data_IF_902669252934
#
_entry.id   IF_902669252934
#
_cell.length_a   1.000
_cell.length_b   1.000
_cell.length_c   1.000
_cell.angle_alpha   90.00
_cell.angle_beta   90.00
_cell.angle_gamma   90.00
#
_symmetry.space_group_name_H-M   'P 1'
#
loop_
_entity.id
_entity.type
_entity.pdbx_description
1 polymer ?
#
# COMPACT_ATOMS: atom_id res chain seq x y z
N UNK A 1 34.05 14.47 24.06
CA UNK A 1 33.93 13.00 22.94
C UNK A 1 33.53 13.82 22.11
N UNK A 2 34.29 13.77 20.88
CA UNK A 2 34.01 14.58 19.57
C UNK A 2 32.92 13.40 18.67
N UNK A 3 31.91 14.51 18.45
CA UNK A 3 31.25 13.70 17.57
C UNK A 3 31.21 13.65 16.17
N UNK A 4 31.40 11.80 16.09
CA UNK A 4 31.88 10.90 15.02
C UNK A 4 30.64 11.51 13.94
N UNK A 5 30.77 12.00 12.64
CA UNK A 5 30.38 12.07 11.74
C UNK A 5 29.41 11.00 11.15
N UNK A 6 27.87 11.29 11.13
CA UNK A 6 27.16 10.07 11.24
C UNK A 6 27.46 9.45 9.44
N UNK A 7 27.96 10.50 8.53
CA UNK A 7 28.33 9.96 6.83
C UNK A 7 29.85 8.72 7.38
N UNK A 8 30.49 9.38 7.77
CA UNK A 8 31.85 8.66 8.04
C UNK A 8 31.38 7.06 8.51
N UNK A 9 30.78 7.25 9.13
CA UNK A 9 29.85 6.22 9.93
C UNK A 9 29.40 4.98 9.26
N UNK A 10 28.95 5.41 8.36
CA UNK A 10 28.14 4.93 6.83
C UNK A 10 28.87 4.51 6.22
N UNK A 11 30.25 5.46 5.58
CA UNK A 11 31.28 5.02 4.57
C UNK A 11 31.99 3.78 4.62
N UNK A 12 31.40 2.42 3.56
CA UNK A 12 31.94 1.39 3.66
C UNK A 12 31.66 0.43 4.48
N UNK A 13 30.67 0.74 5.60
CA UNK A 13 30.37 0.52 6.54
C UNK A 13 29.69 -1.16 6.59
N UNK A 14 29.96 -1.86 5.27
CA UNK A 14 29.39 -3.38 4.96
C UNK A 14 31.06 -3.88 4.47
N UNK A 15 32.43 -3.39 4.42
CA UNK A 15 32.73 -3.94 4.46
C UNK A 15 33.56 -3.72 5.81
N UNK A 16 33.61 -3.01 6.47
CA UNK A 16 34.05 -2.68 8.06
C UNK A 16 33.09 -3.60 9.12
N UNK A 17 31.85 -4.25 8.75
CA UNK A 17 31.89 -5.34 9.17
C UNK A 17 30.87 -4.67 10.91
N UNK A 18 30.44 -3.00 9.85
CA UNK A 18 29.91 -2.33 11.03
C UNK A 18 28.34 -2.46 11.91
N UNK A 19 28.14 -2.89 13.22
CA UNK A 19 27.13 -3.31 13.92
C UNK A 19 26.09 -2.71 13.09
N UNK A 20 24.80 -3.19 12.62
CA UNK A 20 23.57 -2.61 12.53
C UNK A 20 23.07 -1.65 12.88
N UNK A 21 22.89 -2.01 14.10
CA UNK A 21 22.09 -0.66 14.84
C UNK A 21 22.95 0.59 15.15
N UNK A 22 24.21 0.58 14.84
CA UNK A 22 24.64 1.91 14.43
C UNK A 22 24.67 2.48 13.08
N UNK A 23 24.18 1.61 12.58
CA UNK A 23 24.09 2.28 11.03
C UNK A 23 23.19 2.95 10.83
N UNK A 24 21.86 2.39 12.01
CA UNK A 24 20.41 2.80 12.16
C UNK A 24 20.59 4.51 12.81
N UNK A 25 21.48 4.13 13.65
CA UNK A 25 21.73 5.54 14.66
C UNK A 25 22.15 6.56 13.49
N UNK A 26 23.48 6.21 12.77
CA UNK A 26 24.05 7.25 12.09
C UNK A 26 22.82 8.02 11.17
N UNK A 27 22.06 6.76 10.20
CA UNK A 27 21.09 7.02 9.34
C UNK A 27 20.19 8.08 9.88
N UNK A 28 19.69 7.77 11.26
CA UNK A 28 18.51 8.60 12.03
C UNK A 28 19.34 10.24 12.87
N UNK A 29 20.69 10.09 12.75
CA UNK A 29 21.27 11.44 13.01
C UNK A 29 21.49 12.08 12.18
N UNK A 30 21.06 11.44 10.78
CA UNK A 30 21.31 12.65 9.45
C UNK A 30 20.13 12.85 9.29
N UNK A 31 18.72 12.06 9.13
CA UNK A 31 17.33 12.87 9.08
C UNK A 31 16.95 13.30 10.58
N UNK A 32 17.38 13.53 11.93
CA UNK A 32 17.32 14.50 12.56
C UNK A 32 17.73 16.02 11.87
N UNK A 33 19.04 15.98 11.43
CA UNK A 33 19.57 17.45 11.12
C UNK A 33 18.42 17.94 9.76
N UNK A 34 18.19 17.57 9.19
CA UNK A 34 17.11 17.39 7.70
C UNK A 34 16.53 16.06 7.25
N UNK A 35 15.30 16.73 5.95
CA UNK A 35 14.70 15.12 5.26
C UNK A 35 15.58 14.70 4.10
N UNK A 36 16.82 16.01 3.89
CA UNK A 36 17.90 15.71 2.69
C UNK A 36 18.88 16.50 2.78
N UNK A 37 19.90 15.78 1.92
CA UNK A 37 20.87 16.56 1.92
C UNK A 37 21.57 17.40 1.07
N UNK A 38 22.56 18.42 1.50
CA UNK A 38 22.46 19.82 0.06
C UNK A 38 21.95 19.68 -1.11
N UNK A 39 22.08 18.49 -1.70
CA UNK A 39 22.12 18.27 -3.19
C UNK A 39 19.71 17.75 -3.26
N UNK A 40 19.38 17.90 -2.19
CA UNK A 40 18.20 17.14 -1.98
C UNK A 40 17.81 16.33 -2.11
N UNK A 41 19.10 15.40 -1.97
CA UNK A 41 18.10 14.08 -1.94
C UNK A 41 18.10 13.41 -0.67
N UNK A 42 17.06 12.12 -0.31
CA UNK A 42 16.54 12.17 0.98
C UNK A 42 17.92 11.28 1.50
N UNK A 43 18.23 10.89 2.64
CA UNK A 43 19.24 11.10 3.84
C UNK A 43 19.55 9.25 3.34
N UNK A 44 18.24 8.64 3.69
CA UNK A 44 18.14 6.86 3.25
C UNK A 44 19.03 6.34 1.80
N UNK A 45 18.72 7.41 0.75
CA UNK A 45 19.26 7.11 -0.40
C UNK A 45 20.58 7.27 -0.46
N UNK A 46 21.16 8.20 0.55
CA UNK A 46 22.80 9.08 0.76
C UNK A 46 23.76 7.51 1.45
N UNK A 47 22.50 7.23 2.57
CA UNK A 47 23.29 6.74 3.55
C UNK A 47 23.18 4.95 2.43
N UNK A 48 22.67 4.44 1.72
CA UNK A 48 22.71 3.85 0.79
C UNK A 48 23.63 3.55 0.28
N UNK A 49 24.01 4.59 -0.15
CA UNK A 49 24.83 4.89 -1.38
C UNK A 49 26.47 4.87 -0.53
N UNK A 50 26.72 5.15 0.36
CA UNK A 50 27.89 4.88 1.47
C UNK A 50 28.09 4.14 1.78
N UNK A 51 26.89 3.28 2.28
CA UNK A 51 26.99 2.48 3.45
C UNK A 51 27.41 0.36 2.51
N UNK A 52 26.68 0.97 0.97
CA UNK A 52 26.76 -0.62 0.15
C UNK A 52 25.47 -1.15 0.62
N UNK A 53 24.47 -0.86 1.33
CA UNK A 53 23.48 -1.56 1.37
C UNK A 53 21.83 -1.12 1.01
N UNK A 54 21.09 -1.63 0.34
CA UNK A 54 19.75 -0.98 -0.40
C UNK A 54 18.77 -0.46 0.82
N UNK A 55 18.59 0.76 -0.09
CA UNK A 55 17.27 1.70 0.87
C UNK A 55 16.39 1.12 1.59
N UNK A 56 15.92 -0.28 1.32
CA UNK A 56 15.08 -0.89 1.75
C UNK A 56 15.88 -2.06 3.36
N UNK A 57 17.06 -2.18 3.06
CA UNK A 57 17.68 -2.76 4.12
C UNK A 57 17.76 -2.05 5.06
N UNK A 58 18.44 -0.52 5.20
CA UNK A 58 18.68 0.12 5.97
C UNK A 58 16.92 0.73 6.90
N UNK A 59 16.11 1.08 5.87
CA UNK A 59 14.88 0.90 6.18
C UNK A 59 14.10 -0.58 7.45
N UNK A 60 14.60 -1.55 6.99
CA UNK A 60 14.20 -2.65 7.73
C UNK A 60 14.85 -2.74 9.05
N UNK A 61 16.24 -2.48 9.29
CA UNK A 61 16.55 -2.20 10.32
C UNK A 61 16.29 -1.07 11.05
N UNK A 62 16.12 -0.07 10.89
CA UNK A 62 15.60 0.94 11.93
C UNK A 62 14.21 0.27 12.14
N UNK A 63 12.68 0.04 11.26
CA UNK A 63 11.97 -0.63 11.95
C UNK A 63 12.05 -1.74 12.69
N UNK A 64 13.50 -2.38 12.61
CA UNK A 64 13.36 -3.66 13.87
C UNK A 64 13.87 -2.74 14.80
N UNK A 65 14.82 -1.94 14.61
CA UNK A 65 15.83 -0.95 16.32
C UNK A 65 14.56 -0.24 16.95
N UNK A 66 13.10 0.24 15.63
CA UNK A 66 12.31 1.06 16.37
C UNK A 66 11.00 -0.03 17.65
N UNK A 67 10.77 -0.77 16.67
CA UNK A 67 10.17 -1.84 17.43
C UNK A 67 10.82 -2.89 18.97
N UNK A 68 12.25 -2.96 18.73
CA UNK A 68 12.87 -3.59 19.44
C UNK A 68 12.65 -2.29 21.12
N UNK A 69 13.16 -0.81 20.90
CA UNK A 69 13.33 -0.07 21.53
C UNK A 69 11.38 0.02 22.10
N UNK A 70 10.72 0.19 21.68
CA UNK A 70 8.99 -0.37 21.70
C UNK A 70 8.50 -1.28 22.65
N UNK A 71 9.34 -2.14 22.66
CA UNK A 71 9.25 -3.40 23.10
C UNK A 71 9.61 -2.88 24.73
N UNK A 72 11.47 -3.03 24.74
CA UNK A 72 11.79 -2.42 25.45
C UNK A 72 11.55 -1.41 27.00
N UNK A 73 11.01 -0.22 26.01
CA UNK A 73 10.21 1.01 26.67
C UNK A 73 8.90 0.43 27.15
N UNK A 74 8.08 -0.78 27.50
CA UNK A 74 7.09 -1.40 27.78
C UNK A 74 7.61 -2.69 28.65
N UNK A 75 8.69 -2.71 28.74
CA UNK A 75 8.92 -4.27 29.48
C UNK A 75 10.50 -3.85 30.03
N UNK A 76 10.14 -3.36 31.61
CA UNK A 76 11.39 -3.22 32.31
C UNK A 76 12.79 -4.12 32.09
N UNK A 77 12.28 -5.54 31.73
CA UNK A 77 13.06 -6.82 32.36
C UNK A 77 13.70 -6.90 30.68
N UNK A 78 13.79 -6.20 29.64
CA UNK A 78 14.18 -6.06 28.05
C UNK A 78 15.47 -5.13 28.22
N UNK A 79 16.75 -5.44 28.38
CA UNK A 79 18.09 -4.51 28.26
C UNK A 79 18.37 -4.58 26.65
N UNK A 80 18.10 -3.59 26.01
CA UNK A 80 18.60 -3.07 24.68
C UNK A 80 20.03 -3.62 24.13
N UNK A 81 20.87 -2.97 25.07
CA UNK A 81 22.28 -3.53 24.61
C UNK A 81 22.44 -5.20 24.08
N UNK A 82 22.60 -5.96 25.12
CA UNK A 82 22.90 -7.31 25.19
C UNK A 82 21.45 -7.89 24.08
N UNK A 83 20.60 -7.31 23.81
CA UNK A 83 19.46 -7.97 22.65
C UNK A 83 20.51 -7.53 21.47
N UNK A 84 21.01 -6.56 21.23
CA UNK A 84 21.50 -5.60 20.02
C UNK A 84 22.83 -6.31 19.43
N UNK A 85 23.40 -6.97 20.05
CA UNK A 85 24.38 -7.92 20.16
C UNK A 85 23.99 -9.10 18.94
N UNK A 86 22.83 -9.59 19.25
CA UNK A 86 22.47 -10.79 18.29
C UNK A 86 22.24 -10.17 16.89
N UNK A 87 22.30 -11.43 16.04
CA UNK A 87 21.89 -11.44 14.48
C UNK A 87 21.40 -10.41 13.91
N UNK A 88 21.44 -9.77 13.55
CA UNK A 88 20.21 -8.66 12.72
C UNK A 88 18.72 -9.74 11.99
N UNK A 89 18.92 -10.84 11.65
CA UNK A 89 18.15 -12.00 10.96
C UNK A 89 17.56 -12.43 12.32
N UNK A 90 17.94 -12.74 13.00
CA UNK A 90 17.07 -13.50 14.70
C UNK A 90 15.90 -12.03 14.88
N UNK A 91 17.09 -10.75 15.16
CA UNK A 91 16.04 -9.69 15.41
C UNK A 91 14.93 -9.27 15.12
N UNK A 92 15.28 -9.62 13.67
CA UNK A 92 14.07 -9.36 12.64
C UNK A 92 13.04 -10.40 12.99
N UNK A 93 12.96 -11.77 13.15
CA UNK A 93 12.41 -12.60 13.09
C UNK A 93 11.33 -12.53 14.59
N UNK A 94 12.26 -12.50 15.59
CA UNK A 94 11.66 -11.90 16.70
C UNK A 94 11.00 -10.70 16.85
N UNK A 95 10.95 -9.79 16.01
CA UNK A 95 9.94 -8.80 15.97
C UNK A 95 9.03 -9.19 15.11
N UNK A 96 9.16 -9.72 14.60
CA UNK A 96 7.81 -10.37 13.79
C UNK A 96 7.42 -11.34 14.27
N UNK A 97 7.14 -12.07 14.85
CA UNK A 97 6.93 -12.93 15.88
C UNK A 97 5.86 -11.85 16.90
N UNK A 98 6.82 -10.69 17.68
CA UNK A 98 6.16 -9.51 18.54
C UNK A 98 5.11 -9.10 18.13
N UNK A 99 4.82 -8.77 16.96
CA UNK A 99 3.56 -8.67 16.29
C UNK A 99 1.91 -9.53 16.10
N UNK A 100 2.66 -10.68 16.52
CA UNK A 100 1.86 -12.09 16.30
C UNK A 100 1.50 -12.20 17.44
N UNK A 101 2.24 -12.31 18.27
CA UNK A 101 2.18 -12.95 19.96
C UNK A 101 3.65 -12.19 20.36
N UNK A 102 3.03 -11.15 21.34
CA UNK A 102 4.31 -10.11 21.91
C UNK A 102 4.83 -10.80 23.13
N UNK A 103 3.55 -11.76 23.97
CA UNK A 103 4.55 -12.08 25.12
C UNK A 103 5.53 -13.27 24.94
N UNK A 104 5.28 -13.96 23.75
CA UNK A 104 6.55 -14.93 23.14
C UNK A 104 7.64 -14.33 22.90
N UNK A 105 7.62 -13.08 22.33
CA UNK A 105 8.69 -12.85 21.56
C UNK A 105 9.48 -11.81 22.79
N UNK A 106 8.99 -11.29 24.05
CA UNK A 106 9.74 -10.79 25.39
C UNK A 106 10.17 -11.67 25.97
N UNK A 107 9.59 -13.08 25.58
CA UNK A 107 10.17 -14.30 26.54
C UNK A 107 11.41 -15.04 25.81
N UNK A 108 11.43 -14.69 24.52
CA UNK A 108 12.10 -14.69 24.12
C UNK A 108 13.69 -13.74 23.69
N UNK A 109 13.52 -12.37 23.98
CA UNK A 109 14.50 -11.69 24.41
C UNK A 109 14.45 -11.75 25.81
N UNK A 110 14.28 -12.03 26.33
CA UNK A 110 14.04 -12.29 27.99
C UNK A 110 15.00 -13.18 28.33
N UNK A 111 14.91 -14.65 27.90
CA UNK A 111 16.00 -15.07 27.88
C UNK A 111 17.42 -15.86 27.20
N UNK A 112 18.55 -15.02 27.93
CA UNK A 112 19.67 -14.46 27.55
C UNK A 112 20.45 -15.84 27.15
N UNK A 113 20.41 -16.98 28.27
CA UNK A 113 20.61 -18.08 28.62
C UNK A 113 20.58 -19.18 27.08
N UNK A 114 19.20 -18.63 26.33
CA UNK A 114 19.28 -19.58 25.45
C UNK A 114 19.46 -19.16 23.99
N UNK A 115 19.85 -17.65 23.51
CA UNK A 115 20.30 -17.08 22.63
C UNK A 115 21.16 -17.88 21.72
N UNK A 116 22.20 -18.48 22.35
CA UNK A 116 23.23 -18.77 21.89
C UNK A 116 22.80 -20.30 21.56
N UNK A 117 21.71 -20.62 21.75
CA UNK A 117 21.30 -22.17 21.44
C UNK A 117 20.12 -22.32 20.12
N UNK A 118 19.64 -20.88 19.98
CA UNK A 118 18.47 -20.64 19.20
C UNK A 118 18.86 -20.30 18.00
N UNK A 119 18.56 -21.34 16.89
CA UNK A 119 18.83 -21.14 15.42
C UNK A 119 18.00 -20.35 14.71
N UNK A 120 18.54 -19.81 13.80
CA UNK A 120 17.39 -19.19 12.83
C UNK A 120 16.16 -19.79 12.32
N UNK A 121 16.32 -21.21 12.08
CA UNK A 121 15.70 -22.15 11.76
C UNK A 121 14.93 -22.52 12.73
N UNK A 122 15.05 -22.28 13.83
CA UNK A 122 14.38 -22.66 14.97
C UNK A 122 13.40 -21.22 15.73
N UNK A 123 13.56 -20.44 15.32
CA UNK A 123 13.15 -19.11 15.52
C UNK A 123 11.89 -19.26 14.55
N UNK A 124 12.18 -19.68 12.65
CA UNK A 124 11.27 -19.53 12.43
C UNK A 124 10.48 -20.49 12.04
N UNK A 125 10.53 -21.73 12.63
CA UNK A 125 9.90 -22.97 12.69
C UNK A 125 8.55 -22.00 13.97
N UNK A 126 9.07 -21.46 15.10
CA UNK A 126 7.91 -20.96 15.80
C UNK A 126 7.40 -19.51 15.33
N UNK A 127 7.74 -19.04 14.72
CA UNK A 127 7.00 -17.85 13.61
C UNK A 127 6.11 -18.53 12.76
N UNK A 128 6.26 -19.55 12.40
CA UNK A 128 5.54 -20.49 11.45
C UNK A 128 4.47 -21.20 11.95
N UNK A 129 5.04 -21.87 13.46
CA UNK A 129 3.69 -22.28 14.65
C UNK A 129 2.82 -21.42 14.86
N UNK A 130 3.24 -20.17 15.32
CA UNK A 130 2.24 -19.00 16.06
C UNK A 130 1.58 -18.39 14.57
N UNK A 131 1.84 -18.73 13.10
CA UNK A 131 1.40 -17.64 12.47
C UNK A 131 0.22 -19.18 11.30
N UNK A 132 0.38 -20.34 11.94
CA UNK A 132 -0.05 -21.06 11.60
C UNK A 132 -1.62 -21.96 13.19
N UNK A 133 -1.19 -21.43 14.22
CA UNK A 133 -2.27 -21.52 15.22
C UNK A 133 -2.82 -20.13 15.16
N UNK A 134 -2.29 -18.84 13.93
CA UNK A 134 -3.07 -18.06 13.69
C UNK A 134 -3.73 -18.09 12.32
N UNK A 135 -4.46 -19.46 12.04
CA UNK A 135 -4.86 -19.45 10.81
C UNK A 135 -6.74 -18.98 10.57
N UNK A 136 -6.68 -18.50 11.92
CA UNK A 136 -7.81 -17.46 12.33
C UNK A 136 -7.46 -16.15 12.41
N UNK A 137 -6.79 -15.72 11.85
CA UNK A 137 -6.07 -14.18 12.29
C UNK A 137 -4.85 -14.11 11.65
N UNK A 138 -5.30 -13.95 9.91
CA UNK A 138 -4.34 -13.53 9.42
C UNK A 138 -2.92 -12.24 9.49
N UNK A 139 -2.05 -12.24 9.20
CA UNK A 139 -1.00 -11.47 8.90
C UNK A 139 -1.34 -9.91 8.82
N UNK A 140 -0.96 -9.11 9.16
CA UNK A 140 -1.34 -7.88 8.98
C UNK A 140 -1.01 -6.93 7.48
N UNK A 141 -0.07 -7.94 6.96
CA UNK A 141 0.24 -7.64 5.62
C UNK A 141 -0.36 -8.21 5.14
N UNK A 142 -0.44 -9.55 4.81
CA UNK A 142 -1.50 -10.92 3.95
C UNK A 142 -2.91 -10.49 4.94
N UNK A 143 -3.23 -10.12 5.38
CA UNK A 143 -4.79 -9.72 6.15
C UNK A 143 -4.98 -7.82 5.17
N UNK A 144 -4.08 -7.12 4.76
CA UNK A 144 -4.22 -5.73 4.01
C UNK A 144 -4.08 -6.05 2.63
N UNK A 145 -3.72 -7.35 2.12
CA UNK A 145 -3.72 -7.67 0.88
C UNK A 145 -5.09 -8.87 0.47
N UNK A 146 -5.46 -9.51 1.24
CA UNK A 146 -6.46 -10.56 1.45
C UNK A 146 -7.81 -9.21 1.71
N UNK A 147 -7.75 -8.40 2.82
CA UNK A 147 -8.56 -7.15 2.81
C UNK A 147 -8.68 -6.20 1.43
N UNK A 148 -7.84 -6.20 1.20
CA UNK A 148 -8.28 -5.11 -0.33
C UNK A 148 -8.95 -5.95 -1.05
N UNK A 149 -8.42 -6.96 -1.41
CA UNK A 149 -8.65 -8.47 -2.04
C UNK A 149 -10.43 -8.73 -2.12
N UNK A 150 -10.54 -8.68 -0.93
CA UNK A 150 -12.21 -8.88 -0.66
C UNK A 150 -12.62 -7.72 -0.72
N UNK A 151 -12.32 -6.15 -0.66
CA UNK A 151 -13.07 -4.96 -0.66
C UNK A 151 -13.20 -5.34 -1.84
N UNK A 152 -12.03 -5.04 -3.00
CA UNK A 152 -12.65 -5.54 -4.14
C UNK A 152 -13.43 -6.29 -5.19
N UNK A 153 -13.37 -7.82 -4.65
CA UNK A 153 -14.52 -9.18 -4.69
C UNK A 153 -15.73 -8.26 -4.37
N UNK A 154 -15.85 -7.84 -3.05
CA UNK A 154 -17.59 -6.75 -2.61
C UNK A 154 -17.98 -6.21 -3.64
N UNK A 155 -16.90 -5.26 -4.06
CA UNK A 155 -17.39 -4.18 -4.88
C UNK A 155 -17.74 -4.24 -5.83
N UNK A 156 -17.21 -6.11 -6.66
CA UNK A 156 -17.63 -6.16 -7.93
C UNK A 156 -18.43 -7.00 -7.88
N UNK A 157 -18.92 -8.23 -7.05
CA UNK A 157 -20.27 -8.81 -6.50
C UNK A 157 -21.07 -7.20 -6.43
N UNK A 158 -21.01 -6.63 -6.36
CA UNK A 158 -22.24 -5.01 -5.87
C UNK A 158 -22.54 -4.85 -7.25
N UNK A 159 -21.32 -4.22 -8.04
CA UNK A 159 -21.13 -3.87 -9.62
C UNK A 159 -22.33 -5.22 -10.46
N UNK A 160 -21.87 -5.79 -10.14
CA UNK A 160 -22.21 -7.21 -10.82
C UNK A 160 -24.03 -7.28 -10.86
N UNK A 161 -24.63 -6.60 -9.83
CA UNK A 161 -26.19 -6.44 -9.60
C UNK A 161 -26.42 -4.91 -10.75
N UNK A 162 -26.97 -5.44 -11.86
CA UNK A 162 -27.51 -4.67 -12.94
C UNK A 162 -28.07 -3.36 -12.35
N UNK A 163 -29.02 -3.23 -11.35
CA UNK A 163 -29.45 -2.22 -11.32
C UNK A 163 -28.77 -1.25 -10.14
N UNK A 164 -27.93 -1.81 -9.93
CA UNK A 164 -26.21 -0.87 -8.82
C UNK A 164 -25.52 -0.35 -10.07
N UNK A 165 -25.49 -1.17 -11.16
CA UNK A 165 -24.17 -0.63 -12.29
C UNK A 165 -25.52 0.75 -13.22
N UNK A 166 -26.56 0.55 -12.92
CA UNK A 166 -27.84 1.61 -13.81
C UNK A 166 -27.74 3.12 -12.78
N UNK A 167 -27.85 2.89 -11.03
CA UNK A 167 -28.24 4.03 -10.29
C UNK A 167 -26.35 4.89 -10.25
N UNK A 168 -25.05 3.91 -10.60
CA UNK A 168 -24.24 4.54 -10.76
C UNK A 168 -24.07 5.22 -11.95
N UNK A 169 -23.82 4.52 -12.82
CA UNK A 169 -23.30 4.80 -14.45
C UNK A 169 -24.79 5.93 -15.18
N UNK A 170 -26.38 5.88 -14.20
CA UNK A 170 -26.85 6.63 -15.27
C UNK A 170 -27.64 6.15 -16.37
N UNK A 171 -27.24 4.64 -17.08
CA UNK A 171 -27.60 4.30 -17.97
C UNK A 171 -29.27 3.65 -18.06
N UNK A 172 -29.85 3.74 -19.28
CA UNK A 172 -31.10 3.67 -19.91
C UNK A 172 -30.97 2.17 -20.69
N UNK A 173 -31.25 1.19 -20.04
CA UNK A 173 -31.56 -0.19 -20.56
C UNK A 173 -32.20 -0.92 -21.56
N UNK A 174 -33.22 0.53 -22.18
CA UNK A 174 -33.57 0.26 -23.61
C UNK A 174 -32.53 0.61 -24.75
N UNK A 175 -31.75 1.44 -24.47
CA UNK A 175 -30.69 1.98 -25.21
C UNK A 175 -29.40 1.79 -25.31
N UNK A 176 -28.63 1.69 -24.06
CA UNK A 176 -27.64 1.56 -23.71
C UNK A 176 -27.07 0.16 -23.31
N UNK A 177 -25.79 -0.47 -23.56
CA UNK A 177 -25.26 -1.81 -23.36
C UNK A 177 -23.77 -1.24 -22.18
N UNK A 178 -24.03 -2.28 -20.99
CA UNK A 178 -23.04 -2.14 -20.17
C UNK A 178 -22.67 -3.25 -20.05
N UNK A 179 -21.29 -3.43 -19.09
CA UNK A 179 -21.12 -4.64 -18.76
C UNK A 179 -19.59 -4.23 -17.87
N UNK A 180 -19.53 -5.11 -17.17
CA UNK A 180 -18.22 -4.88 -15.87
C UNK A 180 -17.43 -6.11 -16.15
N UNK A 181 -16.08 -5.77 -16.23
CA UNK A 181 -14.97 -6.82 -16.03
C UNK A 181 -13.77 -6.45 -15.16
N UNK A 182 -13.03 -7.54 -14.76
CA UNK A 182 -11.98 -7.38 -14.48
C UNK A 182 -10.86 -6.69 -15.13
N UNK A 183 -10.17 -6.02 -14.66
CA UNK A 183 -8.65 -4.87 -15.58
C UNK A 183 -8.05 -6.18 -15.45
N UNK A 184 -7.82 -6.89 -16.97
CA UNK A 184 -6.82 -7.66 -17.18
C UNK A 184 -5.90 -6.81 -18.11
N UNK A 185 -5.71 -5.66 -18.57
CA UNK A 185 -4.41 -5.07 -19.50
C UNK A 185 -3.50 -4.89 -18.51
N UNK A 186 -2.68 -4.65 -20.00
CA UNK A 186 -1.07 -4.43 -19.81
C UNK A 186 -0.95 -2.86 -19.92
N UNK A 187 -1.79 -2.02 -19.93
CA UNK A 187 -2.28 -0.13 -20.38
C UNK A 187 -1.06 0.24 -19.26
N UNK A 188 0.24 0.92 -20.06
CA UNK A 188 0.72 1.00 -18.69
C UNK A 188 1.02 2.45 -17.98
N UNK A 189 0.33 3.23 -18.09
CA UNK A 189 -0.37 4.47 -17.59
C UNK A 189 -1.88 4.30 -16.98
N UNK A 190 -2.83 3.23 -17.06
CA UNK A 190 -3.63 3.13 -16.31
C UNK A 190 -3.46 1.53 -15.50
N UNK A 191 -4.31 1.19 -14.38
CA UNK A 191 -4.19 -0.35 -13.57
C UNK A 191 -5.56 0.22 -12.47
N UNK A 192 -6.98 0.36 -12.91
CA UNK A 192 -8.10 0.75 -12.28
C UNK A 192 -8.54 -1.34 -12.03
N UNK A 193 -9.17 -1.51 -10.48
CA UNK A 193 -9.38 -3.22 -10.23
C UNK A 193 -10.20 -3.54 -11.06
N UNK A 194 -11.16 -2.57 -11.50
CA UNK A 194 -12.09 -2.55 -12.70
C UNK A 194 -12.49 -1.87 -13.74
N UNK A 195 -13.21 -2.36 -14.91
CA UNK A 195 -13.78 -1.44 -15.67
C UNK A 195 -15.13 -1.33 -16.46
N UNK A 196 -15.96 -0.42 -16.62
CA UNK A 196 -17.53 -0.79 -16.99
C UNK A 196 -17.37 0.04 -18.42
N UNK A 197 -17.93 -1.01 -19.23
CA UNK A 197 -18.02 -0.82 -20.48
C UNK A 197 -19.16 -0.79 -21.05
N UNK A 198 -19.48 0.74 -21.14
CA UNK A 198 -20.68 1.27 -21.78
C UNK A 198 -20.92 1.54 -23.16
N UNK A 199 -21.63 1.00 -23.29
CA UNK A 199 -21.95 1.90 -24.85
C UNK A 199 -23.39 2.62 -25.41
N UNK A 200 -23.35 4.03 -26.05
CA UNK A 200 -24.87 4.67 -25.79
C UNK A 200 -24.80 4.86 -27.22
N UNK A 201 -25.92 4.73 -27.65
CA UNK A 201 -26.41 5.27 -28.84
C UNK A 201 -25.03 4.60 -29.98
N UNK A 202 -24.50 3.90 -29.85
CA UNK A 202 -23.64 2.98 -30.56
C UNK A 202 -22.22 3.63 -30.38
N UNK A 203 -22.22 4.26 -29.45
CA UNK A 203 -20.35 5.40 -29.31
C UNK A 203 -20.45 4.47 -28.12
N UNK A 204 -18.42 4.41 -28.00
CA UNK A 204 -18.44 3.22 -26.91
C UNK A 204 -17.58 3.96 -25.84
N UNK A 205 -17.74 3.43 -24.40
CA UNK A 205 -17.14 4.84 -23.31
C UNK A 205 -16.59 3.78 -22.31
N UNK A 206 -15.37 3.85 -21.78
CA UNK A 206 -14.91 2.84 -20.65
C UNK A 206 -15.01 3.86 -19.55
N UNK A 207 -15.50 3.64 -18.43
CA UNK A 207 -15.48 3.73 -17.22
C UNK A 207 -14.72 2.90 -16.32
N UNK A 208 -13.52 3.83 -15.34
CA UNK A 208 -12.41 3.40 -14.77
C UNK A 208 -13.36 2.92 -13.14
N UNK A 209 -13.03 2.06 -12.41
CA UNK A 209 -13.28 1.75 -10.92
C UNK A 209 -11.82 1.44 -10.04
N UNK A 210 -11.82 2.26 -8.94
CA UNK A 210 -10.61 1.80 -8.40
C UNK A 210 -10.94 1.46 -6.78
N UNK A 211 -10.53 0.61 -6.14
CA UNK A 211 -11.33 0.03 -5.16
C UNK A 211 -10.13 0.06 -3.57
N UNK A 212 -10.21 1.04 -3.05
CA UNK A 212 -9.61 1.77 -2.00
C UNK A 212 -9.41 1.43 -0.59
N UNK A 213 -8.33 1.07 -0.40
CA UNK A 213 -8.30 0.10 1.05
C UNK A 213 -7.70 1.63 2.22
N UNK A 214 -7.70 2.26 2.46
CA UNK A 214 -6.87 3.09 2.88
C UNK A 214 -6.71 2.87 4.64
N UNK A 215 -5.87 2.15 5.02
CA UNK A 215 -5.87 2.12 6.99
C UNK A 215 -5.55 3.57 7.51
N UNK A 216 -6.59 3.46 8.26
CA UNK A 216 -6.65 4.63 9.22
C UNK A 216 -5.42 5.42 10.23
N UNK A 217 -4.32 4.69 9.99
CA UNK A 217 -3.10 5.69 10.71
C UNK A 217 -1.96 6.12 9.97
N UNK A 218 -2.30 6.67 8.34
CA UNK A 218 -0.90 6.62 7.58
C UNK A 218 -1.73 7.66 6.72
N UNK A 219 -2.69 9.24 7.06
CA UNK A 219 -3.33 9.23 6.40
C UNK A 219 -3.66 10.45 5.69
N UNK A 220 -3.12 11.19 5.23
CA UNK A 220 -2.23 11.99 4.61
C UNK A 220 -1.74 11.91 3.17
N UNK A 221 -0.13 10.86 2.91
CA UNK A 221 0.63 10.67 2.20
C UNK A 221 -0.09 9.57 1.40
N UNK A 222 -0.92 8.58 2.15
CA UNK A 222 -1.74 7.66 1.29
C UNK A 222 -2.85 8.28 0.73
N UNK A 223 -3.53 8.76 1.53
CA UNK A 223 -4.83 9.58 0.21
C UNK A 223 -3.89 10.72 -0.94
N UNK A 224 -2.96 11.26 -0.81
CA UNK A 224 -2.76 11.95 -1.50
C UNK A 224 -1.96 11.25 -2.33
N UNK A 225 -1.29 9.84 -2.36
CA UNK A 225 -1.18 9.35 -3.48
C UNK A 225 -2.10 8.68 -4.48
N UNK A 226 -3.21 7.92 -3.97
CA UNK A 226 -3.81 7.42 -3.91
C UNK A 226 -4.90 8.51 -5.27
N UNK A 227 -5.05 9.87 -4.83
CA UNK A 227 -5.56 11.10 -5.47
C UNK A 227 -4.43 11.44 -6.35
N UNK A 228 -3.34 11.43 -6.96
CA UNK A 228 -2.82 11.51 -7.66
C UNK A 228 -2.82 10.39 -8.71
N UNK A 229 -2.67 9.48 -8.31
CA UNK A 229 -2.95 7.87 -9.11
C UNK A 229 -3.97 8.43 -10.12
N UNK A 230 -5.63 8.84 -9.41
CA UNK A 230 -6.57 9.33 -9.76
C UNK A 230 -6.68 10.11 -11.12
N UNK A 231 -5.90 11.21 -10.43
CA UNK A 231 -5.42 12.16 -11.55
C UNK A 231 -4.86 12.11 -12.71
N UNK A 232 -3.98 10.87 -12.62
CA UNK A 232 -3.14 10.72 -13.53
C UNK A 232 -4.29 9.60 -14.52
N UNK A 233 -4.75 8.85 -14.05
CA UNK A 233 -5.69 7.49 -14.96
C UNK A 233 -6.98 7.95 -15.31
N UNK A 234 -7.47 8.88 -14.59
CA UNK A 234 -8.69 9.46 -14.86
C UNK A 234 -8.78 10.07 -16.26
N UNK A 235 -7.91 10.47 -16.16
CA UNK A 235 -7.18 10.83 -18.33
C UNK A 235 -7.73 9.86 -19.03
N UNK A 236 -7.71 8.79 -18.80
CA UNK A 236 -8.04 7.90 -20.13
C UNK A 236 -9.63 7.09 -20.05
N UNK A 237 -10.28 7.43 -18.60
CA UNK A 237 -11.58 6.83 -18.67
C UNK A 237 -12.79 8.29 -18.65
N UNK A 238 -13.73 8.17 -19.29
CA UNK A 238 -15.04 8.80 -19.69
C UNK A 238 -15.73 9.17 -18.00
N UNK A 239 -15.34 8.23 -16.98
CA UNK A 239 -15.70 8.58 -15.85
C UNK A 239 -15.02 7.71 -15.07
N UNK A 240 -14.07 7.65 -13.88
CA UNK A 240 -13.23 7.27 -12.97
C UNK A 240 -14.39 7.38 -11.37
N UNK A 241 -14.10 6.22 -10.65
CA UNK A 241 -14.78 5.98 -9.45
C UNK A 241 -13.70 5.51 -8.55
N UNK A 242 -13.58 5.83 -7.18
CA UNK A 242 -12.55 5.79 -6.43
C UNK A 242 -13.53 5.33 -4.69
N UNK A 243 -13.40 3.76 -5.12
CA UNK A 243 -14.60 3.18 -4.17
C UNK A 243 -13.94 2.93 -2.82
N UNK A 244 -14.20 3.52 -1.74
CA UNK A 244 -14.05 3.48 -0.36
C UNK A 244 -14.96 2.87 0.71
N UNK A 245 -14.13 1.69 1.94
CA UNK A 245 -15.27 2.03 3.21
C UNK A 245 -15.47 2.68 3.73
N UNK A 246 -16.42 3.09 4.67
CA UNK A 246 -17.03 3.91 5.32
C UNK A 246 -15.99 4.64 6.63
N UNK A 247 -14.89 3.91 6.95
CA UNK A 247 -13.60 4.16 7.51
C UNK A 247 -12.69 5.10 7.22
N UNK A 248 -12.58 4.90 5.66
CA UNK A 248 -11.81 5.94 4.82
C UNK A 248 -11.61 7.14 5.32
N UNK A 249 -10.94 7.82 4.66
CA UNK A 249 -10.12 9.68 4.79
C UNK A 249 -11.26 10.58 4.38
N UNK A 250 -12.40 10.08 3.92
CA UNK A 250 -13.51 10.47 3.08
C UNK A 250 -13.48 11.95 3.03
N UNK A 251 -12.95 12.53 3.78
CA UNK A 251 -12.91 14.36 3.86
C UNK A 251 -11.53 15.01 3.18
N UNK A 252 -10.66 13.87 3.66
CA UNK A 252 -9.52 14.52 3.19
C UNK A 252 -9.03 14.06 1.52
N UNK A 253 -9.44 12.65 1.14
CA UNK A 253 -9.71 12.61 -0.26
C UNK A 253 -10.39 13.68 -1.30
N UNK A 254 -11.74 14.01 -0.55
CA UNK A 254 -12.34 15.01 -1.13
C UNK A 254 -12.07 16.39 -1.47
N UNK A 255 -10.98 17.12 -0.18
CA UNK A 255 -10.28 17.82 -0.30
C UNK A 255 -8.93 18.37 -1.13
N UNK A 256 -8.38 17.03 -1.40
CA UNK A 256 -7.79 16.73 -2.66
C UNK A 256 -8.16 16.82 -4.09
N UNK A 257 -9.31 16.10 -4.32
CA UNK A 257 -9.94 16.16 -5.41
C UNK A 257 -10.41 17.26 -6.10
N UNK A 258 -11.29 18.03 -4.79
CA UNK A 258 -11.09 19.43 -5.01
C UNK A 258 -10.20 20.58 -5.39
N UNK A 259 -8.82 20.17 -4.77
CA UNK A 259 -7.97 21.09 -4.96
C UNK A 259 -7.28 21.18 -6.34
N UNK A 260 -7.82 19.85 -6.84
CA UNK A 260 -7.36 19.66 -8.08
C UNK A 260 -7.99 19.53 -9.40
N UNK A 261 -9.20 20.01 -9.01
CA UNK A 261 -10.08 20.21 -9.86
C UNK A 261 -10.70 18.90 -10.67
N UNK A 262 -10.20 17.84 -10.00
CA UNK A 262 -10.50 16.61 -10.27
C UNK A 262 -11.95 16.17 -10.78
N UNK A 263 -13.27 16.87 -11.79
CA UNK A 263 -13.97 16.58 -11.85
C UNK A 263 -14.66 15.45 -12.55
N UNK A 264 -14.06 14.59 -13.02
CA UNK A 264 -14.19 13.55 -13.88
C UNK A 264 -13.50 12.11 -13.00
N UNK A 265 -13.11 12.53 -11.71
CA UNK A 265 -13.38 11.51 -10.39
C UNK A 265 -14.00 11.78 -9.64
N UNK A 266 -15.43 10.16 -9.48
CA UNK A 266 -16.72 10.52 -7.93
C UNK A 266 -16.13 9.56 -7.26
N UNK A 267 -16.45 9.67 -6.36
CA UNK A 267 -16.47 8.72 -4.75
C UNK A 267 -17.43 8.10 -4.46
N UNK A 268 -17.65 6.68 -4.49
CA UNK A 268 -18.27 5.77 -3.50
C UNK A 268 -18.66 5.15 -2.50
N UNK A 269 -19.01 5.30 -1.84
CA UNK A 269 -18.85 4.80 -0.37
C UNK A 269 -19.81 3.20 -0.04
N UNK A 270 -18.70 2.09 0.10
CA UNK A 270 -19.55 0.88 0.18
C UNK A 270 -19.54 0.97 2.08
N UNK A 271 -20.68 0.61 2.33
CA UNK A 271 -21.23 0.51 3.35
C UNK A 271 -22.45 -0.86 3.56
N UNK A 272 -22.03 -1.04 4.68
CA UNK A 272 -22.75 -2.40 4.82
C UNK A 272 -23.92 -3.12 3.26
N UNK A 273 -22.57 -3.50 2.24
CA UNK A 273 -22.82 -4.00 1.34
C UNK A 273 -24.03 -3.03 0.15
N UNK A 274 -24.12 -1.52 0.68
CA UNK A 274 -24.59 -0.79 -0.63
C UNK A 274 -23.73 0.56 -1.07
N UNK A 275 -23.87 0.67 -2.41
CA UNK A 275 -23.19 1.42 -3.07
C UNK A 275 -24.23 3.30 -2.55
N UNK A 276 -23.07 3.82 -1.66
CA UNK A 276 -23.28 5.04 -1.40
C UNK A 276 -22.92 6.45 -2.44
N UNK A 277 -23.34 6.49 -3.32
CA UNK A 277 -22.67 7.76 -3.62
C UNK A 277 -22.50 9.14 -2.95
N UNK A 278 -20.91 9.90 -3.14
CA UNK A 278 -20.67 10.44 -2.27
C UNK A 278 -20.59 12.00 -3.01
N UNK A 279 -20.07 11.83 -4.57
CA UNK A 279 -19.90 12.48 -5.52
C UNK A 279 -20.17 11.60 -6.38
N UNK A 280 -20.95 12.33 -7.47
CA UNK A 280 -20.33 12.39 -9.20
C UNK A 280 -19.48 12.66 -9.91
N UNK A 281 -18.68 11.86 -10.89
CA UNK A 281 -18.11 12.37 -11.74
C UNK A 281 -18.59 13.23 -12.76
N UNK A 282 -18.71 14.45 -12.76
CA UNK A 282 -19.53 14.99 -13.78
C UNK A 282 -18.74 16.08 -15.20
N UNK A 283 -17.41 15.76 -14.93
CA UNK A 283 -16.05 16.76 -15.22
C UNK A 283 -15.86 15.71 -16.65
N UNK A 284 -15.27 16.27 -17.43
CA UNK A 284 -14.52 15.51 -18.91
C UNK A 284 -13.46 15.57 -18.62
N UNK A 285 -12.07 13.95 -19.13
CA UNK A 285 -11.54 14.23 -18.32
C UNK A 285 -10.13 15.14 -19.22
N UNK A 286 -9.47 15.30 -18.25
CA UNK A 286 -7.87 16.53 -18.54
C UNK A 286 -6.95 15.99 -18.33
N UNK A 287 -5.74 16.25 -19.38
CA UNK A 287 -6.05 15.68 -20.84
C UNK A 287 -7.23 14.82 -21.01
N UNK A 288 -8.06 14.94 -22.08
CA UNK A 288 -8.63 13.96 -22.93
C UNK A 288 -7.93 13.21 -23.12
N UNK A 289 -7.50 11.91 -23.07
CA UNK A 289 -6.39 10.76 -23.55
C UNK A 289 -7.69 9.16 -23.99
N UNK A 290 -8.52 9.35 -24.07
CA UNK A 290 -9.70 8.36 -23.93
C UNK A 290 -9.34 7.69 -25.65
N UNK A 291 -8.68 8.03 -26.23
CA UNK A 291 -8.66 7.68 -27.39
C UNK A 291 -7.49 6.57 -27.28
N UNK A 292 -6.20 6.85 -26.31
CA UNK A 292 -5.25 5.37 -26.48
C UNK A 292 -5.89 4.63 -25.48
N UNK A 293 -6.69 4.47 -25.12
CA UNK A 293 -7.33 3.22 -24.25
C UNK A 293 -8.26 2.24 -25.17
N UNK A 294 -9.00 3.30 -26.33
CA UNK A 294 -9.81 2.50 -27.54
C UNK A 294 -9.36 1.86 -28.54
N UNK A 295 -8.05 3.10 -28.52
CA UNK A 295 -6.85 2.49 -30.13
C UNK A 295 -6.33 1.34 -29.16
N UNK A 296 -5.75 0.78 -28.01
CA UNK A 296 -5.34 0.08 -27.62
C UNK A 296 -5.90 -1.49 -28.02
N UNK A 297 -5.33 -2.49 -28.77
CA UNK A 297 -6.15 -3.72 -29.31
C UNK A 297 -6.43 -4.70 -28.56
N UNK A 298 -6.02 -4.33 -26.84
CA UNK A 298 -6.42 -5.21 -25.61
C UNK A 298 -7.99 -5.10 -25.73
N UNK A 299 -8.13 -3.94 -25.74
CA UNK A 299 -9.86 -3.72 -25.17
C UNK A 299 -10.56 -3.97 -26.43
N UNK A 300 -10.08 -3.37 -27.28
CA UNK A 300 -10.96 -3.23 -28.89
C UNK A 300 -11.75 -4.88 -29.05
N UNK A 301 -10.93 -5.49 -28.92
CA UNK A 301 -11.11 -6.91 -29.71
C UNK A 301 -12.19 -7.57 -28.42
N UNK A 302 -11.72 -7.64 -27.45
CA UNK A 302 -12.53 -8.59 -26.18
C UNK A 302 -13.62 -7.44 -26.38
N UNK A 303 -13.70 -6.06 -26.56
CA UNK A 303 -15.13 -4.92 -26.38
C UNK A 303 -15.83 -5.32 -27.32
N UNK A 304 -15.51 -5.42 -28.71
CA UNK A 304 -16.55 -6.21 -29.71
C UNK A 304 -17.12 -7.14 -29.63
N UNK A 305 -16.04 -8.56 -29.25
CA UNK A 305 -16.88 -10.06 -28.97
C UNK A 305 -17.35 -9.91 -27.68
N UNK A 306 -17.64 -9.18 -26.64
CA UNK A 306 -18.12 -9.11 -25.09
C UNK A 306 -19.25 -8.36 -24.95
N UNK A 307 -19.85 -7.70 -26.26
CA UNK A 307 -21.23 -6.76 -25.98
C UNK A 307 -21.62 -7.59 -27.52
N UNK A 308 -21.57 -7.93 -28.50
CA UNK A 308 -22.13 -8.61 -29.44
C UNK A 308 -22.94 -9.96 -29.22
N UNK A 309 -22.78 -10.50 -27.81
CA UNK A 309 -22.89 -11.98 -27.39
C UNK A 309 -24.25 -11.70 -26.51
N UNK A 310 -24.47 -10.23 -26.17
CA UNK A 310 -25.96 -9.58 -25.66
C UNK A 310 -26.89 -9.05 -26.41
#
# INVERSE_FOLDING_TARGET
MGQIDPLAQLTDARRKDTPWYKLVAALRALEAKSLADEEGRPWVKVAAAASRFTTNQLRQMDRTLSALEALAANNPRLSLAPILALPFSHLELIVRIAKADRETAEKLLSDESGWSRRTYRDLRHRYDEIRSSMTGRASSRSAGQQSRHQFAKTCFELLAVEQNLRDLCGYDPDTDKIRLLKWTGTFQYASPDFVILHRVNGERFVYGVECLLIYGDVHEDGSVREVLKAATEATFFKKYFMFVPPWAPIGVLGQHLSALKLHTVGRVMIDARKLIPLDKPDGAPLPNRQDLLLDNYYISEKFVHLLQKS
#
